data_IF_206428768766
#
_entry.id   IF_206428768766
#
_cell.length_a   1.000
_cell.length_b   1.000
_cell.length_c   1.000
_cell.angle_alpha   90.00
_cell.angle_beta   90.00
_cell.angle_gamma   90.00
#
_symmetry.space_group_name_H-M   'P 1'
#
loop_
_entity.id
_entity.type
_entity.pdbx_description
1 polymer ?
#
# COMPACT_ATOMS: atom_id res chain seq x y z
N UNK A 1 -1.70 -15.34 -0.58
CA UNK A 1 -1.74 -14.40 0.84
C UNK A 1 -0.04 -13.79 1.06
N UNK A 2 0.08 -12.46 1.09
CA UNK A 2 1.45 -12.09 1.04
C UNK A 2 2.28 -12.02 2.31
N UNK A 3 2.12 -12.13 2.82
CA UNK A 3 3.07 -11.82 4.48
C UNK A 3 3.54 -10.63 4.41
N UNK A 4 2.25 -9.79 5.81
CA UNK A 4 2.94 -8.46 5.75
C UNK A 4 4.04 -7.88 6.09
N UNK A 5 4.86 -7.05 5.57
CA UNK A 5 6.43 -6.51 6.11
C UNK A 5 5.78 -6.60 7.98
N UNK A 6 7.12 -6.86 8.57
CA UNK A 6 7.60 -6.81 10.20
C UNK A 6 8.02 -5.46 10.01
N UNK A 7 7.42 -4.71 10.92
CA UNK A 7 7.22 -3.36 10.94
C UNK A 7 7.32 -3.33 12.47
N UNK A 8 8.41 -2.65 13.43
CA UNK A 8 8.38 -2.23 14.24
C UNK A 8 8.08 -1.07 14.76
N UNK A 9 7.23 -1.52 16.03
CA UNK A 9 6.21 -0.11 16.26
C UNK A 9 7.43 0.93 17.05
N UNK A 10 7.68 2.64 17.00
CA UNK A 10 8.66 3.60 16.99
C UNK A 10 8.59 3.55 18.72
N UNK A 11 7.65 3.31 19.93
CA UNK A 11 7.61 3.42 21.10
C UNK A 11 8.83 1.85 21.56
N UNK A 12 8.78 0.92 20.79
CA UNK A 12 9.24 -0.27 21.30
C UNK A 12 10.63 -0.33 20.78
N UNK A 13 10.95 0.31 19.64
CA UNK A 13 12.53 0.58 19.35
C UNK A 13 13.12 1.87 19.69
N UNK A 14 12.35 2.49 20.21
CA UNK A 14 12.94 4.23 21.48
C UNK A 14 13.20 4.18 22.96
N UNK A 15 12.28 3.44 23.12
CA UNK A 15 12.00 3.07 24.83
C UNK A 15 11.88 1.28 25.08
N UNK A 16 11.81 0.55 24.66
CA UNK A 16 11.45 -0.74 25.06
C UNK A 16 11.88 -1.79 23.64
N UNK A 17 13.12 -1.65 23.86
CA UNK A 17 14.27 -2.90 23.20
C UNK A 17 13.83 -4.20 23.83
N UNK A 18 13.84 -5.64 23.17
CA UNK A 18 13.70 -6.72 23.74
C UNK A 18 14.51 -7.83 22.53
N UNK A 19 14.30 -7.40 21.54
CA UNK A 19 14.80 -8.47 20.40
C UNK A 19 16.39 -7.50 19.84
N UNK A 20 17.33 -8.62 19.26
CA UNK A 20 18.72 -7.74 19.09
C UNK A 20 18.11 -6.92 17.63
N UNK A 21 17.22 -7.29 16.51
CA UNK A 21 16.82 -6.36 15.49
C UNK A 21 15.93 -4.58 16.34
N UNK A 22 15.96 -5.08 17.21
CA UNK A 22 14.85 -3.90 17.58
C UNK A 22 15.98 -2.64 17.66
N UNK A 23 17.14 -3.10 18.34
CA UNK A 23 18.46 -2.22 18.35
C UNK A 23 19.21 -1.85 17.13
N UNK A 24 18.96 -2.79 16.15
CA UNK A 24 19.45 -2.28 15.08
C UNK A 24 18.52 -1.52 14.17
N UNK A 25 17.06 -1.55 14.37
CA UNK A 25 16.38 -0.53 13.54
C UNK A 25 16.33 0.51 14.48
N UNK A 26 16.74 0.73 15.70
CA UNK A 26 16.51 1.89 16.53
C UNK A 26 18.09 3.10 15.64
N UNK A 27 19.35 2.61 15.68
CA UNK A 27 20.36 2.69 14.77
C UNK A 27 20.17 3.10 13.80
N UNK A 28 19.62 2.49 12.66
CA UNK A 28 18.90 2.84 11.30
C UNK A 28 17.94 4.26 11.29
N UNK A 29 16.90 4.14 11.83
CA UNK A 29 15.77 4.80 11.66
C UNK A 29 15.64 6.09 12.94
N UNK A 30 16.25 6.22 14.00
CA UNK A 30 16.32 7.21 14.91
C UNK A 30 17.75 7.76 14.82
N UNK A 31 19.15 6.95 15.38
CA UNK A 31 20.16 7.42 15.60
C UNK A 31 20.79 7.97 14.06
N UNK A 32 20.56 7.38 13.51
CA UNK A 32 21.48 7.55 12.18
C UNK A 32 20.97 9.09 11.31
N UNK A 33 19.41 9.56 11.17
CA UNK A 33 19.43 10.94 11.06
C UNK A 33 19.62 11.68 12.23
N UNK A 34 19.79 11.26 12.80
CA UNK A 34 20.50 12.43 14.24
C UNK A 34 21.76 12.75 14.41
N UNK A 35 22.52 11.71 13.98
CA UNK A 35 24.03 11.66 13.81
C UNK A 35 24.24 12.59 12.41
N UNK A 36 23.69 12.06 11.30
CA UNK A 36 23.99 12.11 10.11
C UNK A 36 22.72 12.66 9.31
N UNK A 37 22.74 14.06 9.45
CA UNK A 37 21.43 14.95 8.76
C UNK A 37 21.09 14.50 7.48
N UNK A 38 22.24 14.81 6.31
CA UNK A 38 22.37 15.33 5.28
C UNK A 38 22.55 14.14 4.49
N UNK A 39 23.13 12.88 5.07
CA UNK A 39 23.75 11.34 4.35
C UNK A 39 22.98 10.46 5.04
N UNK A 40 22.15 9.87 3.15
CA UNK A 40 21.15 9.11 3.50
C UNK A 40 22.15 7.61 3.90
N UNK A 41 21.04 6.80 4.78
CA UNK A 41 21.73 5.10 5.08
C UNK A 41 21.92 4.61 3.81
N UNK A 42 22.97 4.00 3.81
CA UNK A 42 23.21 3.18 2.67
C UNK A 42 23.38 1.70 3.19
N UNK A 43 22.76 0.31 2.71
CA UNK A 43 23.10 -0.77 3.53
C UNK A 43 23.60 -1.83 2.78
N UNK A 44 24.66 -1.02 1.65
CA UNK A 44 25.74 -1.55 0.74
C UNK A 44 26.79 -1.22 0.87
N UNK A 45 27.09 0.11 1.62
CA UNK A 45 28.56 0.24 2.03
C UNK A 45 28.62 -0.21 2.92
N UNK A 46 29.61 -1.02 3.76
CA UNK A 46 30.41 -1.46 4.70
C UNK A 46 30.82 -0.76 5.89
N UNK A 47 31.27 0.58 5.60
CA UNK A 47 31.19 1.30 6.77
C UNK A 47 29.72 2.10 7.79
N UNK A 48 28.85 1.85 6.67
CA UNK A 48 27.82 2.45 7.30
C UNK A 48 27.17 1.15 8.23
N UNK A 49 27.28 -0.07 7.86
CA UNK A 49 26.94 -0.98 8.25
C UNK A 49 27.57 -1.10 9.71
N UNK A 50 28.74 -1.15 9.54
CA UNK A 50 30.10 -1.19 10.67
C UNK A 50 29.28 -0.09 11.81
N UNK A 51 29.18 0.83 10.92
CA UNK A 51 28.74 2.25 12.45
C UNK A 51 27.17 1.64 12.79
N UNK A 52 26.36 1.05 12.14
CA UNK A 52 25.14 0.83 12.81
C UNK A 52 25.40 -0.84 13.79
N UNK A 53 26.21 -1.19 13.30
CA UNK A 53 26.53 -2.78 14.20
C UNK A 53 27.29 -1.85 15.37
N UNK A 54 28.39 -1.58 15.49
CA UNK A 54 28.82 -0.85 16.25
C UNK A 54 27.93 -0.05 17.55
N UNK A 55 26.79 0.92 16.99
CA UNK A 55 25.84 1.71 17.62
C UNK A 55 24.94 0.55 18.07
N UNK A 56 24.20 0.01 17.45
CA UNK A 56 23.26 -1.33 17.81
C UNK A 56 24.06 -1.87 18.75
N UNK A 57 25.11 -2.81 18.84
CA UNK A 57 26.04 -3.14 20.08
C UNK A 57 26.32 -2.82 21.02
N UNK A 58 26.26 -1.46 21.13
CA UNK A 58 26.26 -0.71 22.57
C UNK A 58 24.85 -0.61 22.78
N UNK A 59 23.96 -0.03 22.31
CA UNK A 59 22.75 -0.07 23.06
C UNK A 59 21.97 -1.18 23.43
N UNK A 60 22.42 -2.28 22.62
CA UNK A 60 22.44 -4.11 23.13
C UNK A 60 22.97 -4.20 24.60
N UNK A 61 23.71 -4.07 24.67
CA UNK A 61 24.43 -3.90 26.49
C UNK A 61 24.31 -3.12 27.35
N UNK A 62 23.74 -2.07 26.62
CA UNK A 62 22.51 -1.46 27.76
C UNK A 62 21.21 -1.81 28.28
N UNK A 63 20.76 -2.70 27.09
CA UNK A 63 19.56 -3.28 27.72
C UNK A 63 19.94 -4.48 27.99
N UNK A 64 20.66 -5.10 28.01
CA UNK A 64 21.15 -6.81 28.61
C UNK A 64 20.62 -7.52 27.44
N UNK A 65 20.86 -7.31 25.95
CA UNK A 65 20.26 -8.35 25.10
C UNK A 65 21.58 -8.94 24.06
N UNK A 66 21.35 -9.95 24.05
CA UNK A 66 22.50 -10.64 23.11
C UNK A 66 22.30 -11.07 21.54
N UNK A 67 23.00 -11.34 20.80
CA UNK A 67 22.54 -11.57 19.74
C UNK A 67 22.35 -10.36 18.22
N UNK A 68 23.38 -9.29 18.52
CA UNK A 68 23.51 -8.60 17.78
C UNK A 68 24.82 -8.82 16.37
N UNK A 69 24.68 -9.42 15.70
CA UNK A 69 26.00 -9.87 14.62
C UNK A 69 25.83 -9.29 13.56
N UNK A 70 26.85 -8.92 13.04
CA UNK A 70 27.48 -7.73 11.04
C UNK A 70 26.41 -8.69 10.53
N UNK A 71 26.13 -9.93 10.33
CA UNK A 71 25.35 -10.39 9.38
C UNK A 71 23.61 -10.37 9.81
N UNK A 72 23.37 -10.00 11.31
CA UNK A 72 21.96 -9.57 11.69
C UNK A 72 21.72 -8.25 11.36
N UNK A 73 22.76 -7.72 11.35
CA UNK A 73 22.48 -5.74 10.92
C UNK A 73 22.21 -5.93 9.31
N UNK A 74 22.87 -6.70 8.86
CA UNK A 74 22.96 -5.97 7.47
C UNK A 74 21.64 -6.97 7.02
N UNK A 75 20.75 -8.17 7.49
CA UNK A 75 19.78 -8.53 7.33
C UNK A 75 18.59 -8.01 7.59
N UNK A 76 18.43 -7.11 8.55
CA UNK A 76 17.62 -5.89 8.73
C UNK A 76 17.86 -5.10 8.42
N UNK A 77 18.50 -4.34 7.90
CA UNK A 77 19.01 -3.07 7.45
C UNK A 77 18.37 -3.49 5.94
N UNK A 78 18.68 -4.49 5.29
CA UNK A 78 18.28 -4.40 3.96
C UNK A 78 16.73 -5.01 3.79
N UNK A 79 16.13 -6.06 4.80
CA UNK A 79 15.24 -6.29 4.59
C UNK A 79 15.74 -7.92 4.02
N UNK A 80 16.94 -8.33 4.22
CA UNK A 80 17.78 -9.48 3.18
C UNK A 80 16.69 -11.01 3.09
N UNK A 81 16.05 -11.57 2.39
CA UNK A 81 15.11 -12.81 1.84
C UNK A 81 16.06 -14.08 1.71
N UNK A 82 16.31 -14.70 2.63
CA UNK A 82 17.20 -15.80 2.25
C UNK A 82 17.22 -16.71 1.16
N UNK A 83 18.01 -16.70 -0.16
CA UNK A 83 17.55 -17.04 -1.32
C UNK A 83 18.84 -18.39 -1.70
N UNK A 84 17.83 -19.54 -2.00
CA UNK A 84 18.96 -20.50 -3.02
C UNK A 84 18.75 -21.32 -4.28
N UNK A 85 19.31 -21.51 -4.69
CA UNK A 85 19.30 -21.98 -6.07
C UNK A 85 18.52 -23.05 -6.05
N UNK A 86 17.96 -23.77 -5.71
CA UNK A 86 17.28 -25.25 -5.69
C UNK A 86 15.57 -24.81 -5.54
N UNK A 87 15.40 -23.94 -4.53
CA UNK A 87 14.36 -23.34 -4.97
C UNK A 87 13.72 -22.40 -5.97
N UNK A 88 14.53 -21.50 -6.45
CA UNK A 88 14.39 -20.94 -8.10
C UNK A 88 14.80 -21.32 -9.31
N UNK A 89 15.62 -22.62 -8.81
CA UNK A 89 15.39 -23.81 -10.08
C UNK A 89 13.85 -24.30 -10.18
N UNK A 90 12.95 -25.01 -9.06
CA UNK A 90 11.85 -25.81 -8.94
C UNK A 90 10.68 -24.40 -9.70
N UNK A 91 10.71 -23.46 -9.00
CA UNK A 91 9.83 -22.08 -9.65
C UNK A 91 9.94 -22.16 -11.16
N UNK A 92 11.28 -21.56 -11.38
CA UNK A 92 11.86 -21.20 -12.92
C UNK A 92 11.16 -22.50 -13.67
N UNK A 93 11.59 -23.84 -13.59
CA UNK A 93 10.68 -25.06 -14.18
C UNK A 93 10.05 -25.25 -14.54
N UNK A 94 8.86 -24.95 -13.03
CA UNK A 94 7.68 -24.63 -12.96
C UNK A 94 6.78 -23.78 -14.24
N UNK A 95 7.38 -22.30 -13.77
CA UNK A 95 7.01 -20.98 -14.93
C UNK A 95 7.40 -21.97 -16.27
N UNK A 96 8.47 -22.09 -16.60
CA UNK A 96 8.67 -22.56 -18.34
C UNK A 96 8.37 -23.65 -18.28
N UNK A 97 7.21 -24.30 -18.05
CA UNK A 97 6.83 -25.56 -18.64
C UNK A 97 5.16 -24.85 -18.85
N UNK A 98 4.79 -24.11 -17.77
CA UNK A 98 3.23 -23.74 -17.86
C UNK A 98 3.50 -22.80 -19.05
N UNK A 99 4.88 -21.89 -19.37
CA UNK A 99 4.43 -21.24 -20.57
C UNK A 99 5.20 -22.19 -21.75
N UNK A 100 5.85 -23.39 -21.93
CA UNK A 100 5.56 -24.09 -23.25
C UNK A 100 4.51 -24.61 -23.61
N UNK A 101 3.74 -24.93 -22.38
CA UNK A 101 2.02 -25.43 -22.71
C UNK A 101 1.20 -24.97 -22.99
N UNK A 102 1.08 -22.99 -23.06
CA UNK A 102 0.78 -22.40 -23.41
C UNK A 102 1.07 -22.07 -24.62
N UNK A 103 2.33 -21.38 -24.99
CA UNK A 103 2.75 -21.57 -26.86
C UNK A 103 2.63 -22.68 -26.84
N UNK A 104 2.36 -24.16 -26.92
CA UNK A 104 2.48 -24.72 -27.96
C UNK A 104 0.85 -25.78 -27.92
N UNK A 105 0.35 -25.48 -27.16
CA UNK A 105 -1.13 -26.10 -26.54
C UNK A 105 -0.99 -27.48 -26.60
N UNK A 106 0.72 -28.29 -26.01
CA UNK A 106 0.84 -29.60 -25.94
C UNK A 106 0.14 -30.47 -24.59
N UNK A 107 -0.38 -29.57 -23.88
CA UNK A 107 -1.10 -30.35 -22.50
C UNK A 107 -1.98 -29.23 -22.11
N UNK A 108 -2.91 -29.58 -20.58
CA UNK A 108 -3.75 -28.76 -20.27
C UNK A 108 -2.75 -27.81 -19.32
N UNK A 109 -3.17 -26.46 -18.60
CA UNK A 109 -2.45 -25.70 -18.26
C UNK A 109 -2.63 -25.90 -16.71
N UNK A 110 -1.80 -25.56 -15.86
CA UNK A 110 -1.87 -25.32 -14.93
C UNK A 110 -3.29 -23.95 -14.05
N UNK A 111 -3.91 -25.04 -12.95
CA UNK A 111 -4.98 -23.85 -12.39
C UNK A 111 -4.76 -22.94 -11.29
N UNK A 112 -3.97 -21.80 -12.37
CA UNK A 112 -3.41 -20.17 -11.59
C UNK A 112 -2.86 -20.42 -10.44
N UNK A 113 -2.60 -21.58 -9.40
CA UNK A 113 -1.38 -21.49 -8.59
C UNK A 113 -0.98 -23.21 -8.17
N UNK A 114 0.34 -22.97 -7.93
CA UNK A 114 0.92 -23.76 -7.72
C UNK A 114 2.02 -22.97 -6.19
N UNK A 115 1.94 -23.53 -4.77
CA UNK A 115 2.65 -23.34 -3.61
C UNK A 115 3.45 -24.66 -3.71
N UNK A 116 5.44 -24.34 -3.31
CA UNK A 116 5.97 -25.39 -3.11
C UNK A 116 6.83 -24.92 -1.61
N UNK A 117 6.75 -25.99 -0.77
CA UNK A 117 7.43 -26.09 0.41
C UNK A 117 8.54 -26.90 0.19
N UNK A 118 9.66 -26.40 0.60
CA UNK A 118 11.16 -27.56 1.05
C UNK A 118 11.75 -27.85 2.12
N UNK A 119 10.99 -27.62 3.17
CA UNK A 119 11.75 -27.76 4.49
C UNK A 119 12.08 -28.60 5.18
N UNK A 120 10.58 -29.21 5.02
CA UNK A 120 10.91 -30.87 5.77
C UNK A 120 11.30 -32.21 4.92
N UNK A 121 10.42 -31.52 3.39
CA UNK A 121 10.58 -32.60 2.66
C UNK A 121 10.24 -31.97 1.24
N UNK A 122 9.88 -32.34 0.02
CA UNK A 122 9.36 -31.92 -1.39
C UNK A 122 7.57 -32.08 -0.99
N UNK A 123 7.09 -30.54 -0.63
CA UNK A 123 5.77 -31.07 -0.84
C UNK A 123 5.35 -29.85 -1.80
N UNK A 124 4.39 -30.18 -2.92
CA UNK A 124 3.74 -29.33 -3.70
C UNK A 124 2.25 -29.22 -4.04
N UNK A 125 1.25 -28.29 -3.64
CA UNK A 125 -0.33 -27.98 -3.67
C UNK A 125 -0.22 -27.19 -4.41
N UNK A 126 -1.40 -27.69 -5.09
CA UNK A 126 -1.83 -26.70 -6.56
C UNK A 126 -3.57 -26.70 -6.07
N UNK A 127 -4.03 -25.50 -6.31
CA UNK A 127 -5.83 -25.54 -6.16
C UNK A 127 -5.94 -23.84 -7.13
N UNK A 128 -7.10 -23.94 -7.21
CA UNK A 128 -7.22 -22.35 -7.93
C UNK A 128 -8.07 -21.51 -7.38
N UNK A 129 -7.16 -20.25 -7.32
CA UNK A 129 -7.76 -19.37 -6.80
C UNK A 129 -8.84 -18.56 -7.54
N UNK A 130 -10.22 -18.27 -7.00
CA UNK A 130 -10.98 -17.68 -7.40
C UNK A 130 -10.86 -15.83 -7.59
N UNK A 131 -11.64 -15.56 -8.50
CA UNK A 131 -11.41 -14.17 -9.10
C UNK A 131 -12.56 -13.65 -8.38
N UNK A 132 -11.96 -12.38 -7.61
CA UNK A 132 -12.88 -11.84 -6.50
C UNK A 132 -13.50 -10.87 -8.11
N UNK A 133 -14.84 -10.52 -7.53
CA UNK A 133 -15.63 -9.90 -8.53
C UNK A 133 -15.02 -8.23 -8.15
N UNK A 134 -15.12 -7.71 -7.10
CA UNK A 134 -14.38 -6.76 -6.21
C UNK A 134 -12.89 -6.41 -6.54
N UNK A 135 -12.63 -7.06 -7.50
CA UNK A 135 -11.17 -6.46 -7.64
C UNK A 135 -10.58 -5.17 -8.39
N UNK A 136 -10.20 -4.64 -7.92
CA UNK A 136 -9.48 -3.18 -8.53
C UNK A 136 -8.73 -3.11 -9.65
N UNK A 137 -8.21 -4.02 -10.12
CA UNK A 137 -7.32 -4.77 -11.12
C UNK A 137 -7.90 -5.22 -12.38
N UNK A 138 -8.33 -6.26 -11.94
CA UNK A 138 -8.98 -6.94 -13.09
C UNK A 138 -10.63 -6.89 -12.48
N UNK A 139 -11.46 -6.52 -12.01
CA UNK A 139 -12.51 -6.53 -11.69
C UNK A 139 -13.02 -5.29 -12.97
N UNK A 140 -14.56 -5.41 -13.29
CA UNK A 140 -15.27 -4.99 -14.02
C UNK A 140 -15.53 -3.82 -13.66
N UNK A 141 -14.67 -3.28 -13.41
CA UNK A 141 -14.95 -1.57 -12.39
C UNK A 141 -15.57 -0.34 -13.34
N UNK A 142 -15.73 -0.66 -14.47
CA UNK A 142 -16.38 0.40 -15.27
C UNK A 142 -18.03 0.12 -14.95
N UNK A 143 -18.54 -1.09 -14.33
CA UNK A 143 -19.87 -1.68 -14.37
C UNK A 143 -20.23 -2.35 -13.06
N UNK A 144 -19.25 -2.41 -12.21
CA UNK A 144 -19.77 -2.50 -10.51
C UNK A 144 -18.73 -0.93 -9.62
N UNK A 145 -18.52 -0.26 -9.73
CA UNK A 145 -17.91 0.43 -8.84
C UNK A 145 -17.61 -0.25 -7.17
N UNK A 146 -16.37 -0.02 -6.81
CA UNK A 146 -16.73 -0.01 -4.96
C UNK A 146 -17.40 0.44 -4.69
N UNK A 147 -18.59 0.21 -3.24
CA UNK A 147 -19.12 0.89 -2.36
C UNK A 147 -18.32 1.28 -1.05
N UNK A 148 -18.08 2.43 -1.14
CA UNK A 148 -17.67 2.65 0.47
C UNK A 148 -18.22 3.31 0.98
N UNK A 149 -18.96 3.01 2.22
CA UNK A 149 -19.70 3.62 3.38
C UNK A 149 -19.19 4.49 4.09
N UNK A 150 -19.59 5.63 4.05
CA UNK A 150 -18.52 6.58 4.67
C UNK A 150 -19.65 6.87 5.39
N UNK A 151 -19.32 8.18 6.39
CA UNK A 151 -20.45 9.43 7.55
C UNK A 151 -19.86 10.51 6.48
N UNK A 152 -21.08 11.55 6.58
CA UNK A 152 -21.53 12.69 6.13
C UNK A 152 -20.33 13.29 6.94
N UNK A 153 -19.83 13.63 8.23
CA UNK A 153 -19.19 14.21 8.69
C UNK A 153 -17.43 14.01 8.81
N UNK A 154 -17.67 12.49 8.45
CA UNK A 154 -16.15 12.77 8.00
C UNK A 154 -15.21 13.36 7.68
N UNK A 155 -13.59 13.28 7.69
CA UNK A 155 -13.16 14.74 7.14
C UNK A 155 -12.70 13.49 6.18
N UNK A 156 -11.99 14.61 4.99
CA UNK A 156 -11.27 13.63 4.16
C UNK A 156 -9.41 13.22 4.29
N UNK A 157 -9.11 13.48 5.51
CA UNK A 157 -7.87 12.76 6.49
C UNK A 157 -9.02 11.78 7.02
N UNK A 158 -9.67 11.09 6.87
CA UNK A 158 -10.19 9.74 7.70
C UNK A 158 -10.40 9.14 6.49
N UNK A 159 -11.02 9.56 5.27
CA UNK A 159 -11.23 8.86 4.57
C UNK A 159 -9.79 8.05 3.73
N UNK A 160 -8.59 9.03 3.32
CA UNK A 160 -7.54 8.47 3.10
C UNK A 160 -6.91 7.85 3.90
N UNK A 161 -6.75 7.87 5.43
CA UNK A 161 -6.29 6.68 6.38
C UNK A 161 -7.32 5.44 5.99
N UNK A 162 -8.70 5.61 5.77
CA UNK A 162 -9.49 3.96 5.54
C UNK A 162 -8.64 3.99 3.98
N UNK A 163 -8.49 4.47 3.38
CA UNK A 163 -7.83 3.59 1.84
C UNK A 163 -6.53 3.13 2.20
N UNK A 164 -5.50 3.93 2.81
CA UNK A 164 -4.24 3.13 3.52
C UNK A 164 -4.66 2.54 4.36
N UNK A 165 -5.22 2.23 5.16
CA UNK A 165 -5.63 1.05 5.96
C UNK A 165 -6.12 0.10 5.26
N UNK A 166 -6.72 0.34 4.57
CA UNK A 166 -8.14 -0.73 4.37
C UNK A 166 -7.24 -2.19 3.55
N UNK A 167 -7.51 -3.16 4.01
CA UNK A 167 -6.71 -4.01 3.62
C UNK A 167 -6.87 -4.59 2.27
N UNK A 168 -8.10 -4.36 1.06
CA UNK A 168 -8.45 -4.25 -0.40
C UNK A 168 -7.67 -3.35 -1.20
N UNK A 169 -7.41 -2.37 -0.39
CA UNK A 169 -6.65 -1.21 -1.19
C UNK A 169 -4.87 -0.88 -0.55
N UNK A 170 -4.44 -1.26 0.29
CA UNK A 170 -3.40 -1.06 0.74
C UNK A 170 -2.28 0.06 -0.02
N UNK A 171 -3.38 1.15 -0.16
CA UNK A 171 -2.67 2.32 -0.56
C UNK A 171 -1.76 2.98 -0.21
N UNK A 172 -0.39 3.77 -0.36
CA UNK A 172 0.24 4.39 0.30
C UNK A 172 0.54 5.96 0.32
N UNK A 173 0.57 6.33 -1.27
CA UNK A 173 0.03 7.63 -1.23
C UNK A 173 -0.79 8.06 -2.16
N UNK A 174 -2.35 8.01 -2.02
CA UNK A 174 -3.54 8.17 -2.16
C UNK A 174 -3.84 9.92 -3.10
N UNK A 175 -4.07 9.99 -4.23
CA UNK A 175 -4.48 11.32 -4.80
C UNK A 175 -6.20 11.02 -5.02
N UNK A 176 -6.71 12.07 -4.49
CA UNK A 176 -8.56 11.77 -4.83
C UNK A 176 -8.40 12.98 -5.65
N UNK A 177 -9.60 12.39 -6.97
CA UNK A 177 -10.09 13.70 -7.36
C UNK A 177 -11.62 13.51 -7.94
N UNK A 178 -12.36 13.98 -8.50
CA UNK A 178 -13.73 13.46 -8.92
C UNK A 178 -14.06 13.01 -10.00
N UNK A 179 -14.93 11.96 -10.44
CA UNK A 179 -14.67 11.52 -11.83
C UNK A 179 -15.80 12.32 -12.57
N UNK A 180 -16.54 12.88 -12.39
CA UNK A 180 -17.18 13.78 -13.46
C UNK A 180 -16.58 14.92 -13.75
N UNK A 181 -15.38 15.90 -13.45
CA UNK A 181 -14.80 16.93 -13.80
C UNK A 181 -13.30 16.82 -13.71
N UNK A 182 -12.70 15.62 -13.10
CA UNK A 182 -11.54 15.47 -12.85
C UNK A 182 -10.77 16.23 -11.70
N UNK A 183 -11.89 17.34 -10.91
CA UNK A 183 -11.43 18.24 -10.14
C UNK A 183 -10.82 17.61 -9.30
N UNK A 184 -9.34 18.02 -8.72
CA UNK A 184 -8.53 18.04 -7.82
C UNK A 184 -8.99 17.97 -6.43
N UNK A 185 -9.36 17.13 -6.09
CA UNK A 185 -9.84 17.55 -3.96
C UNK A 185 -8.26 17.20 -3.46
N UNK A 186 -7.75 16.47 -3.58
CA UNK A 186 -5.99 16.27 -2.92
C UNK A 186 -5.24 15.22 -3.69
N UNK A 187 -4.10 16.48 -4.20
CA UNK A 187 -2.88 15.97 -4.43
C UNK A 187 -1.60 15.30 -3.35
N UNK A 188 -1.03 14.31 -3.54
CA UNK A 188 0.03 13.99 -3.13
C UNK A 188 1.56 14.84 -3.60
N UNK A 189 1.18 14.42 -5.23
CA UNK A 189 2.27 15.24 -5.94
C UNK A 189 1.48 15.71 -6.60
N UNK A 190 2.20 17.14 -7.83
CA UNK A 190 3.70 17.88 -7.27
C UNK A 190 3.12 19.12 -6.29
N UNK A 191 4.05 19.20 -5.34
CA UNK A 191 3.61 20.12 -4.38
C UNK A 191 3.31 20.95 -4.05
N UNK A 192 3.19 21.52 -5.71
CA UNK A 192 2.40 23.13 -5.82
C UNK A 192 0.87 22.64 -5.59
N UNK A 193 0.37 21.13 -6.28
CA UNK A 193 -1.20 21.22 -6.02
C UNK A 193 -1.49 20.26 -4.58
N UNK A 194 -0.51 20.29 -4.43
CA UNK A 194 -0.41 19.52 -2.31
C UNK A 194 -0.73 20.87 -1.49
N UNK A 195 -0.04 22.03 -1.99
CA UNK A 195 0.02 23.16 -1.24
C UNK A 195 -1.65 23.78 -1.38
N UNK A 196 -1.60 23.70 -2.29
CA UNK A 196 -3.12 23.92 -2.82
C UNK A 196 -4.59 23.31 -2.59
N UNK A 197 -4.52 21.90 -2.20
CA UNK A 197 -5.14 21.11 -1.69
C UNK A 197 -5.49 20.86 -0.08
N UNK A 198 -4.34 21.29 0.43
CA UNK A 198 -4.20 20.50 1.66
C UNK A 198 -5.16 21.50 2.93
N UNK A 199 -5.96 22.62 2.74
CA UNK A 199 -6.79 23.38 3.04
C UNK A 199 -8.43 22.14 3.16
N UNK A 200 -8.34 21.68 2.50
CA UNK A 200 -9.54 20.63 1.68
C UNK A 200 -9.50 19.35 2.59
N UNK A 201 -8.65 18.98 3.40
CA UNK A 201 -7.87 17.53 4.40
C UNK A 201 -8.74 17.97 5.43
N UNK A 202 -9.50 19.14 6.29
CA UNK A 202 -9.94 19.38 7.31
C UNK A 202 -11.51 19.15 6.68
N UNK A 203 -11.94 19.26 5.90
CA UNK A 203 -13.05 19.84 5.45
C UNK A 203 -14.12 18.50 4.91
N UNK A 204 -14.95 18.33 5.84
CA UNK A 204 -16.13 17.10 5.78
C UNK A 204 -16.41 17.01 3.95
N UNK A 205 -16.96 15.47 3.99
CA UNK A 205 -17.37 15.00 2.62
C UNK A 205 -18.30 15.66 2.18
N UNK A 206 -19.55 16.11 3.35
CA UNK A 206 -20.26 16.54 2.81
C UNK A 206 -20.15 18.07 2.02
N UNK A 207 -18.91 18.82 2.86
CA UNK A 207 -18.76 20.01 1.88
C UNK A 207 -18.40 19.78 0.76
N UNK A 208 -17.25 19.01 0.43
CA UNK A 208 -16.43 18.85 -0.99
C UNK A 208 -17.31 17.49 -1.63
N UNK A 209 -18.36 17.41 -1.50
CA UNK A 209 -19.12 16.40 -2.68
C UNK A 209 -20.59 17.21 -2.82
N UNK A 210 -21.15 17.88 -1.86
CA UNK A 210 -22.26 18.59 -2.20
C UNK A 210 -21.98 19.98 -3.28
N UNK A 211 -20.67 20.89 -2.76
CA UNK A 211 -21.02 21.90 -3.30
C UNK A 211 -20.30 22.41 -4.44
N UNK A 212 -20.83 22.24 -5.75
CA UNK A 212 -20.93 23.52 -6.68
C UNK A 212 -21.82 23.43 -7.47
N UNK A 213 -23.00 24.12 -7.13
CA UNK A 213 -24.17 24.66 -7.45
C UNK A 213 -23.53 26.32 -7.45
N UNK A 214 -22.80 26.76 -7.65
CA UNK A 214 -22.90 28.28 -7.58
C UNK A 214 -22.94 28.76 -8.71
N UNK A 215 -23.87 28.48 -9.65
CA UNK A 215 -24.40 29.25 -11.44
C UNK A 215 -25.66 29.21 -11.58
N UNK A 216 -26.33 28.00 -11.20
CA UNK A 216 -27.50 27.42 -11.95
C UNK A 216 -28.95 28.06 -10.72
N UNK A 217 -28.66 28.42 -10.04
CA UNK A 217 -30.11 29.15 -8.81
C UNK A 217 -31.12 29.84 -10.19
N UNK A 218 -30.69 29.67 -11.05
CA UNK A 218 -31.70 30.15 -11.97
C UNK A 218 -33.02 29.28 -13.05
N UNK A 219 -32.73 27.76 -12.85
CA UNK A 219 -32.77 26.97 -13.16
C UNK A 219 -33.85 25.77 -13.21
N UNK A 220 -34.16 25.93 -11.51
CA UNK A 220 -35.15 25.55 -10.47
C UNK A 220 -36.26 25.96 -10.69
N UNK A 221 -37.23 25.46 -11.92
CA UNK A 221 -38.46 25.45 -12.15
C UNK A 221 -38.76 24.08 -13.26
N UNK A 222 -39.33 22.96 -12.31
CA UNK A 222 -39.90 22.03 -13.28
C UNK A 222 -38.35 21.12 -13.69
N UNK A 223 -38.01 19.95 -12.85
CA UNK A 223 -39.14 18.52 -12.80
C UNK A 223 -38.46 17.97 -11.73
N UNK A 224 -39.52 17.41 -11.05
CA UNK A 224 -38.95 15.97 -9.87
C UNK A 224 -38.89 14.65 -10.55
N UNK A 225 -38.24 14.28 -11.23
CA UNK A 225 -38.10 12.71 -11.17
C UNK A 225 -36.77 11.99 -11.87
N UNK A 226 -36.74 11.02 -10.89
CA UNK A 226 -35.10 10.20 -11.65
C UNK A 226 -34.37 11.12 -11.44
N UNK A 227 -33.71 12.09 -12.13
CA UNK A 227 -32.70 12.63 -12.63
C UNK A 227 -31.07 12.85 -11.29
N UNK A 228 -32.37 13.21 -10.44
CA UNK A 228 -31.40 13.72 -8.91
C UNK A 228 -30.82 12.28 -8.12
N UNK A 229 -31.05 11.15 -8.69
CA UNK A 229 -30.07 10.11 -7.97
C UNK A 229 -29.40 10.11 -8.79
N UNK A 230 -29.56 9.76 -9.95
CA UNK A 230 -28.12 9.22 -10.86
C UNK A 230 -27.13 10.42 -10.80
N UNK A 231 -27.28 12.28 -10.80
CA UNK A 231 -26.46 13.32 -10.42
C UNK A 231 -25.96 12.80 -9.07
N UNK A 232 -26.35 12.50 -7.86
CA UNK A 232 -26.27 12.08 -6.69
C UNK A 232 -24.88 11.07 -7.26
N UNK A 233 -25.18 9.87 -8.09
CA UNK A 233 -24.11 8.88 -8.02
C UNK A 233 -23.06 9.46 -8.88
N UNK A 234 -23.04 9.95 -10.03
CA UNK A 234 -22.24 10.50 -10.71
C UNK A 234 -20.91 11.47 -9.52
N UNK A 235 -21.46 12.41 -8.68
CA UNK A 235 -21.08 13.35 -8.03
C UNK A 235 -20.19 12.62 -6.74
N UNK A 236 -20.67 11.49 -6.40
CA UNK A 236 -20.14 10.44 -5.05
C UNK A 236 -19.32 9.63 -5.92
N UNK A 237 -18.91 9.52 -6.94
CA UNK A 237 -18.03 8.75 -7.83
C UNK A 237 -16.80 9.62 -7.74
N UNK A 238 -15.70 8.92 -6.99
CA UNK A 238 -14.18 9.21 -6.92
C UNK A 238 -13.47 8.71 -7.79
N UNK A 239 -12.29 9.17 -8.34
CA UNK A 239 -11.08 8.59 -8.79
C UNK A 239 -9.61 8.69 -7.98
N UNK A 240 -9.44 7.66 -7.80
CA UNK A 240 -7.99 7.54 -6.28
C UNK A 240 -6.83 6.96 -8.05
N UNK A 241 -5.91 7.77 -7.34
CA UNK A 241 -4.44 7.47 -8.24
C UNK A 241 -3.56 7.02 -6.74
N UNK A 242 -2.71 6.11 -7.45
CA UNK A 242 -1.57 6.16 -6.14
C UNK A 242 -0.23 6.32 -7.38
N UNK A 243 1.03 6.44 -6.54
CA UNK A 243 1.91 5.81 -7.03
C UNK A 243 2.47 4.67 -7.26
N UNK A 244 1.61 3.57 -6.23
CA UNK A 244 2.01 2.47 -5.95
C UNK A 244 0.77 1.42 -6.96
N UNK A 245 -0.20 1.98 -7.75
CA UNK A 245 -1.20 1.74 -8.65
C UNK A 245 -0.76 2.01 -9.99
N UNK A 246 -0.61 1.41 -10.86
CA UNK A 246 -0.48 1.57 -12.31
C UNK A 246 -1.48 1.60 -13.59
N UNK A 247 -2.60 1.89 -12.65
CA UNK A 247 -4.34 2.22 -12.84
C UNK A 247 -4.91 3.59 -12.23
N UNK A 248 -5.78 4.64 -13.08
CA UNK A 248 -6.81 4.81 -11.80
C UNK A 248 -7.92 4.13 -11.22
N UNK A 249 -8.63 4.15 -10.16
CA UNK A 249 -9.50 3.00 -9.40
C UNK A 249 -10.98 4.28 -9.29
N UNK A 250 -11.65 3.51 -9.69
CA UNK A 250 -13.35 4.18 -9.31
C UNK A 250 -13.91 4.00 -8.32
N UNK A 251 -13.88 4.81 -6.88
CA UNK A 251 -14.46 4.42 -6.07
C UNK A 251 -15.76 5.16 -5.66
N UNK A 252 -17.34 4.15 -5.70
CA UNK A 252 -18.17 5.23 -4.93
C UNK A 252 -18.63 4.93 -3.73
N UNK A 253 -18.41 6.59 -3.01
CA UNK A 253 -18.59 6.81 -1.86
C UNK A 253 -20.49 6.96 -1.63
N UNK A 254 -20.65 5.93 -0.61
CA UNK A 254 -22.20 6.00 -0.15
C UNK A 254 -22.17 7.03 1.61
N UNK A 255 -22.54 8.67 1.20
CA UNK A 255 -22.27 9.34 2.03
C UNK A 255 -24.07 8.82 2.93
N UNK A 256 -23.38 8.38 3.99
CA UNK A 256 -25.15 8.10 4.81
C UNK A 256 -24.80 9.08 6.24
#
# INVERSE_FOLDING_TARGET
>A
MLTPQTKFPICTIANTPRLPEHCIEWASVLEWPKVFKDLKLDGDNPDHIQWLFDQASNRAKTFSIEGVTWSLTQGVVKNIIPAIASTNAIIAASCCNEAFKIATNSAPFLQNYMMYTGNDSVYTFTFKHERKPDCQVCGDSDKDPIRLDVSKSSTLEELIDLLIESPNFQLKHPSISRAKDREPIYFQNPEQLRLLTELNLEKSLEELFTCKGVEDEKRMVIDKGDNDEEELYENNLIVVTDVTLPFSMKIQLKLN
#
